data_IF_893568805481
#
_entry.id   IF_893568805481
#
_cell.length_a   1.000
_cell.length_b   1.000
_cell.length_c   1.000
_cell.angle_alpha   90.00
_cell.angle_beta   90.00
_cell.angle_gamma   90.00
#
_symmetry.space_group_name_H-M   'P 1'
#
loop_
_entity.id
_entity.type
_entity.pdbx_description
1 polymer ?
#
# COMPACT_ATOMS: atom_id res chain seq x y z
N UNK A 1 5.80 -23.47 5.94
CA UNK A 1 5.88 -22.38 5.53
C UNK A 1 4.55 -21.87 5.01
N UNK A 2 4.18 -20.68 5.84
CA UNK A 2 2.74 -19.84 5.68
C UNK A 2 2.36 -19.94 4.05
N UNK A 3 0.98 -20.10 3.87
CA UNK A 3 0.05 -19.66 3.03
C UNK A 3 0.16 -18.62 2.77
N UNK A 4 0.80 -17.74 1.54
CA UNK A 4 0.70 -16.52 1.37
C UNK A 4 -0.60 -15.84 0.80
N UNK A 5 -1.08 -14.72 1.09
CA UNK A 5 -2.22 -14.58 -0.12
C UNK A 5 -2.35 -14.65 -0.77
N UNK A 6 -3.04 -14.72 -1.43
CA UNK A 6 -3.33 -14.72 -3.50
C UNK A 6 -3.36 -12.81 -3.34
N UNK A 7 -3.97 -12.11 -3.06
CA UNK A 7 -4.32 -10.72 -2.77
C UNK A 7 -3.58 -10.02 -1.73
N UNK A 8 -3.76 -8.63 -1.77
CA UNK A 8 -3.36 -7.88 -0.51
C UNK A 8 -3.94 -6.31 -1.46
N UNK A 9 -4.73 -6.17 -0.93
CA UNK A 9 -5.97 -5.18 -1.62
C UNK A 9 -6.08 -3.90 -0.70
N UNK A 10 -5.47 -2.58 -1.38
CA UNK A 10 -5.79 -1.50 -0.51
C UNK A 10 -6.91 -0.81 -0.81
N UNK A 11 -7.00 -0.29 0.50
CA UNK A 11 -8.63 0.76 -0.11
C UNK A 11 -9.02 1.87 0.78
N UNK A 12 -9.44 3.17 -0.20
CA UNK A 12 -9.35 4.21 0.59
C UNK A 12 -10.86 3.95 0.91
N UNK A 13 -10.71 4.91 2.12
CA UNK A 13 -12.07 4.93 2.45
C UNK A 13 -13.08 5.90 1.69
N UNK A 14 -14.36 5.99 1.56
CA UNK A 14 -15.25 6.45 0.88
C UNK A 14 -15.53 8.22 1.30
N UNK A 15 -15.93 9.13 0.87
CA UNK A 15 -16.09 10.28 0.40
C UNK A 15 -16.56 10.70 2.22
N UNK A 16 -15.59 11.32 2.55
CA UNK A 16 -15.98 11.93 4.52
C UNK A 16 -16.42 13.71 4.00
N UNK A 17 -17.06 14.39 5.01
CA UNK A 17 -17.41 15.25 5.48
C UNK A 17 -16.66 16.39 5.27
N UNK A 18 -15.14 15.82 5.31
CA UNK A 18 -13.70 16.94 5.60
C UNK A 18 -13.55 16.55 4.42
N UNK A 19 -13.67 15.88 3.35
CA UNK A 19 -13.54 15.22 1.86
C UNK A 19 -14.32 16.60 1.00
N UNK A 20 -15.75 17.35 1.68
CA UNK A 20 -16.30 18.41 0.96
C UNK A 20 -16.07 19.15 1.76
N UNK A 21 -15.73 19.61 3.04
CA UNK A 21 -15.45 20.97 3.46
C UNK A 21 -14.36 20.62 4.26
N UNK A 22 -13.09 20.88 4.27
CA UNK A 22 -12.08 20.62 5.11
C UNK A 22 -12.56 21.89 6.35
N UNK A 23 -13.98 22.67 6.72
CA UNK A 23 -13.73 23.50 8.18
C UNK A 23 -14.72 22.12 8.82
N UNK A 24 -14.54 21.11 8.58
CA UNK A 24 -14.87 19.86 9.49
C UNK A 24 -14.19 19.92 10.43
N UNK A 25 -12.83 19.66 10.05
CA UNK A 25 -11.68 19.72 10.95
C UNK A 25 -11.20 20.67 12.05
N UNK A 26 -12.28 21.99 11.82
CA UNK A 26 -12.13 22.77 12.80
C UNK A 26 -12.61 22.28 14.28
N UNK A 27 -13.57 21.56 14.02
CA UNK A 27 -14.77 21.15 15.02
C UNK A 27 -14.98 19.73 15.42
N UNK A 28 -14.71 18.67 14.36
CA UNK A 28 -14.10 17.60 14.41
C UNK A 28 -12.65 16.93 14.43
N UNK A 29 -12.28 16.08 15.31
CA UNK A 29 -11.63 15.74 15.24
C UNK A 29 -11.05 14.86 13.90
N UNK A 30 -10.23 14.43 13.60
CA UNK A 30 -10.24 13.80 12.20
C UNK A 30 -10.48 12.64 12.48
N UNK A 31 -9.81 11.46 13.04
CA UNK A 31 -10.20 10.44 13.55
C UNK A 31 -11.75 10.23 13.93
N UNK A 32 -12.94 10.81 13.93
CA UNK A 32 -13.96 10.89 14.25
C UNK A 32 -15.03 12.05 12.49
N UNK A 33 -14.27 12.16 11.86
CA UNK A 33 -14.61 12.77 10.63
C UNK A 33 -16.05 11.36 9.96
N UNK A 34 -17.01 11.78 10.12
CA UNK A 34 -17.81 10.70 9.31
C UNK A 34 -18.04 10.54 7.40
N UNK A 35 -18.66 9.46 6.96
CA UNK A 35 -18.80 9.55 5.70
C UNK A 35 -19.84 10.14 5.47
N UNK A 36 -20.07 10.99 4.27
CA UNK A 36 -21.22 11.34 2.99
C UNK A 36 -22.21 10.13 3.32
N UNK A 37 -23.51 10.46 2.92
CA UNK A 37 -24.20 9.78 2.41
C UNK A 37 -23.30 9.51 0.92
N UNK A 38 -23.27 9.99 -0.22
CA UNK A 38 -22.46 9.81 -0.99
C UNK A 38 -21.08 8.74 -0.89
N UNK A 39 -20.00 8.85 0.24
CA UNK A 39 -19.01 8.09 0.64
C UNK A 39 -19.81 6.42 0.87
N UNK A 40 -20.94 6.35 1.74
CA UNK A 40 -21.20 5.35 1.86
C UNK A 40 -22.15 4.56 0.90
N UNK A 41 -22.96 5.21 -0.10
CA UNK A 41 -22.90 4.25 -1.46
C UNK A 41 -21.73 4.04 -2.27
N UNK A 42 -20.44 5.11 -2.42
CA UNK A 42 -19.62 4.54 -2.88
C UNK A 42 -19.02 3.11 -2.45
N UNK A 43 -19.25 3.36 -1.22
CA UNK A 43 -18.61 2.19 -0.11
C UNK A 43 -19.39 0.98 -0.91
N UNK A 44 -20.52 0.93 -0.59
CA UNK A 44 -21.44 -0.49 -1.49
C UNK A 44 -21.18 -0.83 -2.55
N UNK A 45 -21.15 0.45 -3.59
CA UNK A 45 -20.61 -0.39 -5.06
C UNK A 45 -19.23 -0.91 -4.61
N UNK A 46 -17.97 0.04 -4.30
CA UNK A 46 -16.56 -0.71 -4.24
C UNK A 46 -16.83 -2.35 -3.42
N UNK A 47 -17.49 -2.70 -2.64
CA UNK A 47 -18.03 -4.03 -1.56
C UNK A 47 -18.73 -4.96 -3.28
N UNK A 48 -19.45 -4.72 -3.99
CA UNK A 48 -20.09 -5.52 -5.11
C UNK A 48 -18.77 -5.47 -6.06
N UNK A 49 -17.57 -4.32 -6.17
CA UNK A 49 -16.76 -4.86 -7.23
C UNK A 49 -15.76 -5.34 -6.55
N UNK A 50 -15.03 -5.46 -5.47
CA UNK A 50 -14.26 -6.18 -4.60
C UNK A 50 -14.65 -7.56 -4.51
N UNK A 51 -15.83 -7.80 -4.89
CA UNK A 51 -16.55 -9.09 -4.31
C UNK A 51 -16.23 -9.82 -6.01
N UNK A 52 -16.40 -9.27 -6.91
CA UNK A 52 -16.01 -9.82 -8.26
C UNK A 52 -14.86 -9.82 -8.73
N UNK A 53 -13.68 -9.47 -8.19
CA UNK A 53 -12.66 -9.50 -7.87
C UNK A 53 -11.99 -11.14 -7.33
N UNK A 54 -12.77 -10.75 -6.23
CA UNK A 54 -12.22 -12.27 -5.33
C UNK A 54 -12.94 -13.36 -5.72
N UNK A 55 -13.99 -13.24 -6.63
CA UNK A 55 -15.05 -14.42 -7.23
C UNK A 55 -15.07 -14.69 -8.51
N UNK A 56 -14.06 -13.60 -9.41
CA UNK A 56 -13.99 -14.00 -10.51
C UNK A 56 -13.14 -15.45 -10.94
N UNK A 57 -13.10 -15.31 -12.34
CA UNK A 57 -12.39 -16.57 -13.18
C UNK A 57 -11.19 -16.98 -12.91
N UNK A 58 -10.68 -18.19 -12.71
CA UNK A 58 -9.39 -18.35 -12.09
C UNK A 58 -9.07 -18.34 -10.54
N UNK A 59 -10.46 -17.80 -9.80
CA UNK A 59 -10.86 -17.63 -7.98
C UNK A 59 -10.63 -19.29 -7.62
N UNK A 60 -9.79 -19.47 -6.90
CA UNK A 60 -11.05 -21.05 -5.62
C UNK A 60 -12.09 -20.74 -5.62
N UNK A 61 -12.95 -21.40 -5.54
CA UNK A 61 -14.75 -21.75 -5.61
C UNK A 61 -14.92 -21.52 -3.80
N UNK A 62 -13.41 -21.64 -3.30
CA UNK A 62 -13.11 -21.38 -1.60
C UNK A 62 -12.62 -20.43 -1.13
N UNK A 63 -12.33 -19.28 -1.88
CA UNK A 63 -12.01 -17.76 -1.73
C UNK A 63 -12.32 -17.12 0.20
N UNK A 64 -11.27 -17.06 0.71
CA UNK A 64 -11.39 -16.48 1.72
C UNK A 64 -10.91 -15.15 1.91
N UNK A 65 -11.78 -13.96 2.69
CA UNK A 65 -11.38 -12.56 2.89
C UNK A 65 -10.88 -12.11 4.42
N UNK A 66 -9.91 -11.69 4.77
CA UNK A 66 -9.51 -11.33 6.28
C UNK A 66 -9.45 -9.45 6.24
N UNK A 67 -10.30 -8.60 6.91
CA UNK A 67 -10.02 -7.00 6.69
C UNK A 67 -9.13 -7.01 7.87
N UNK A 68 -8.28 -5.99 7.48
CA UNK A 68 -7.52 -4.89 8.59
C UNK A 68 -8.47 -3.81 8.15
N UNK A 69 -8.41 -2.74 9.11
CA UNK A 69 -9.63 -1.25 9.08
C UNK A 69 -8.34 -0.33 10.10
N UNK A 70 -8.08 0.80 9.58
CA UNK A 70 -8.14 2.17 10.57
C UNK A 70 -8.83 2.45 11.23
N UNK A 71 -8.44 3.00 12.60
CA UNK A 71 -9.89 3.04 13.93
C UNK A 71 -10.27 4.22 13.29
N UNK A 72 -10.26 4.38 12.23
CA UNK A 72 -10.52 6.01 11.68
C UNK A 72 -12.73 5.66 12.14
N UNK A 73 -13.01 6.81 11.90
CA UNK A 73 -14.56 6.38 11.95
C UNK A 73 -15.18 6.25 10.20
N UNK A 74 -14.46 7.16 9.45
CA UNK A 74 -14.72 6.85 8.08
C UNK A 74 -14.22 5.67 7.68
N UNK A 75 -13.12 5.30 7.96
CA UNK A 75 -13.24 3.67 7.56
C UNK A 75 -13.67 2.63 8.16
N UNK A 76 -13.86 2.57 9.42
CA UNK A 76 -15.06 1.48 9.91
C UNK A 76 -15.99 1.82 9.49
N UNK A 77 -16.43 2.94 8.33
CA UNK A 77 -18.24 3.09 7.96
C UNK A 77 -17.72 2.22 6.55
N UNK A 78 -16.70 2.88 6.45
CA UNK A 78 -16.50 2.25 4.87
C UNK A 78 -16.60 0.72 4.93
N UNK A 79 -15.83 0.00 5.27
CA UNK A 79 -16.23 -1.53 6.33
C UNK A 79 -17.20 -1.80 6.25
N UNK A 80 -18.10 -1.36 7.06
CA UNK A 80 -19.22 -1.79 6.84
C UNK A 80 -20.46 -2.11 5.78
N UNK A 81 -19.99 -0.76 5.16
CA UNK A 81 -20.81 -1.01 4.14
C UNK A 81 -20.05 -1.77 3.00
N UNK A 82 -19.00 -1.99 2.59
CA UNK A 82 -18.45 -2.58 2.12
C UNK A 82 -18.77 -4.54 2.23
N UNK A 83 -18.52 -4.70 3.66
CA UNK A 83 -18.93 -6.24 4.39
C UNK A 83 -20.08 -6.42 3.72
N UNK A 84 -20.99 -6.02 3.22
CA UNK A 84 -22.22 -6.31 2.81
C UNK A 84 -22.73 -7.13 1.57
N UNK A 85 -21.15 -7.06 1.11
CA UNK A 85 -21.26 -7.81 0.06
C UNK A 85 -20.81 -8.83 -0.05
N UNK A 86 -20.25 -9.84 1.27
CA UNK A 86 -19.71 -10.66 1.83
C UNK A 86 -20.92 -11.56 2.51
N UNK A 87 -21.06 -12.69 2.29
CA UNK A 87 -21.61 -13.73 3.64
C UNK A 87 -20.08 -14.21 4.62
N UNK A 88 -21.11 -14.01 5.99
CA UNK A 88 -20.26 -14.24 7.12
C UNK A 88 -19.62 -15.71 6.87
N UNK A 89 -19.75 -16.80 5.74
CA UNK A 89 -18.68 -17.87 5.75
C UNK A 89 -17.56 -17.73 5.15
N UNK A 90 -17.09 -16.36 3.99
CA UNK A 90 -16.24 -15.95 3.33
C UNK A 90 -15.43 -15.27 4.13
N UNK A 91 -15.69 -14.28 5.23
CA UNK A 91 -15.12 -13.16 6.16
C UNK A 91 -14.62 -14.34 7.54
N UNK A 92 -13.48 -14.03 7.21
CA UNK A 92 -12.52 -15.23 7.96
C UNK A 92 -12.48 -14.64 9.58
N UNK A 93 -12.43 -13.01 9.38
CA UNK A 93 -11.87 -11.80 10.62
C UNK A 93 -11.88 -10.39 10.13
N UNK A 94 -11.43 -10.23 10.93
CA UNK A 94 -11.63 -8.54 10.86
C UNK A 94 -10.42 -7.74 11.75
N UNK A 95 -9.43 -7.33 11.73
CA UNK A 95 -8.63 -6.68 12.54
C UNK A 95 -8.30 -5.38 12.94
N UNK A 96 -8.75 -4.05 13.80
CA UNK A 96 -8.41 -3.12 13.44
C UNK A 96 -6.81 -2.69 13.90
N UNK A 97 -6.28 -2.04 13.25
CA UNK A 97 -5.04 -1.89 13.06
C UNK A 97 -4.81 -0.15 13.33
N UNK A 98 -4.27 0.22 14.25
CA UNK A 98 -3.60 2.02 14.41
C UNK A 98 -2.41 1.96 13.41
N UNK A 99 -1.76 1.09 13.10
CA UNK A 99 -0.97 1.52 11.85
C UNK A 99 -1.08 1.91 10.63
N UNK A 100 -2.13 1.44 10.36
CA UNK A 100 -2.69 2.22 9.03
C UNK A 100 -3.96 3.04 9.32
N UNK A 101 -3.81 3.97 10.07
CA UNK A 101 -4.57 5.63 10.40
C UNK A 101 -3.57 6.31 9.00
N UNK A 102 -4.50 7.41 8.70
CA UNK A 102 -3.58 8.31 7.83
C UNK A 102 -3.11 9.60 8.27
N UNK A 103 -2.02 9.88 7.85
CA UNK A 103 -1.08 11.17 8.31
C UNK A 103 -1.08 11.92 9.52
N UNK A 104 -1.31 11.89 10.51
CA UNK A 104 -1.48 12.94 11.63
C UNK A 104 -1.50 14.18 11.53
N UNK A 105 -2.19 15.30 11.38
CA UNK A 105 -1.98 16.95 10.92
C UNK A 105 -2.38 17.40 12.45
N UNK A 106 -1.78 16.93 13.07
CA UNK A 106 -1.96 17.30 14.61
C UNK A 106 -3.56 17.43 15.16
N UNK A 107 -3.81 18.14 15.93
CA UNK A 107 -5.17 18.70 16.53
C UNK A 107 -6.24 19.59 15.62
N UNK A 108 -7.10 20.27 15.49
CA UNK A 108 -8.16 20.85 15.40
C UNK A 108 -7.16 21.89 13.91
N UNK A 109 -7.86 21.54 12.69
CA UNK A 109 -6.91 22.23 11.89
C UNK A 109 -7.65 23.80 11.63
N UNK A 110 -6.73 24.67 11.59
CA UNK A 110 -7.34 26.14 11.53
C UNK A 110 -6.95 26.34 9.40
N UNK A 111 -8.27 26.87 8.98
CA UNK A 111 -8.08 26.82 7.58
C UNK A 111 -7.28 27.59 6.66
N UNK A 112 -7.19 28.82 7.44
CA UNK A 112 -6.03 29.62 7.09
C UNK A 112 -4.64 29.17 7.36
N UNK A 113 -3.60 28.84 8.25
CA UNK A 113 -2.84 28.25 8.46
C UNK A 113 -2.95 27.19 7.67
N UNK A 114 -3.93 26.27 7.73
CA UNK A 114 -3.63 24.67 6.68
C UNK A 114 -3.13 25.26 5.01
N UNK A 115 -4.01 26.27 4.60
CA UNK A 115 -3.12 26.79 3.36
C UNK A 115 -2.17 26.62 3.44
N UNK A 116 -1.18 27.91 4.08
CA UNK A 116 -0.01 27.85 3.99
C UNK A 116 1.20 26.91 4.48
N UNK A 117 0.70 25.80 4.76
CA UNK A 117 1.30 24.70 5.35
C UNK A 117 1.17 23.79 4.15
N UNK A 118 -0.28 23.93 3.27
CA UNK A 118 0.03 22.96 1.95
C UNK A 118 0.86 23.78 1.21
N UNK A 119 0.71 24.92 0.89
CA UNK A 119 1.63 25.48 0.14
C UNK A 119 3.11 25.12 0.32
N UNK A 120 3.54 25.25 1.70
CA UNK A 120 4.64 25.04 2.02
C UNK A 120 5.14 23.35 1.41
N UNK A 121 4.04 22.85 1.84
CA UNK A 121 4.56 21.15 1.90
C UNK A 121 4.89 20.90 0.27
N UNK A 122 3.96 21.24 -1.23
CA UNK A 122 4.05 21.69 -2.10
C UNK A 122 5.81 22.02 -2.70
N UNK A 123 5.79 23.10 -2.35
CA UNK A 123 7.47 23.54 -2.34
C UNK A 123 8.65 22.40 -1.54
N UNK A 124 8.24 22.21 -0.56
CA UNK A 124 9.49 21.26 -0.02
C UNK A 124 9.09 19.67 -0.40
N UNK A 125 8.24 19.45 -0.77
CA UNK A 125 8.20 17.77 -1.13
C UNK A 125 7.20 16.75 0.11
N UNK A 126 6.51 15.97 -0.37
CA UNK A 126 5.51 15.61 0.28
C UNK A 126 6.05 14.58 1.61
N UNK A 127 7.18 13.71 1.19
CA UNK A 127 7.76 12.93 1.83
C UNK A 127 8.30 13.26 3.29
N UNK A 128 8.98 14.25 3.21
CA UNK A 128 10.04 14.57 3.84
C UNK A 128 9.30 15.58 4.93
N UNK A 129 8.03 16.45 4.82
CA UNK A 129 7.85 17.67 5.06
C UNK A 129 6.86 17.08 6.22
N UNK A 130 7.22 17.68 7.54
CA UNK A 130 6.55 17.40 8.83
C UNK A 130 5.46 18.65 8.63
N UNK A 131 4.77 18.31 9.48
CA UNK A 131 3.42 19.24 9.41
C UNK A 131 3.74 19.18 10.80
N UNK A 132 3.46 20.95 11.19
CA UNK A 132 3.54 21.04 12.62
C UNK A 132 2.78 20.39 13.80
N UNK A 133 3.64 19.86 14.74
CA UNK A 133 3.02 18.78 16.18
C UNK A 133 2.25 17.47 15.78
N UNK A 134 2.39 17.42 13.97
CA UNK A 134 1.48 16.04 13.23
C UNK A 134 3.12 15.29 12.71
N UNK A 135 2.73 14.38 11.95
CA UNK A 135 3.51 13.48 11.10
C UNK A 135 4.14 14.09 9.91
N UNK A 136 5.31 13.44 9.29
CA UNK A 136 5.72 13.35 8.04
C UNK A 136 5.59 12.24 7.17
N UNK A 137 5.58 12.22 6.04
CA UNK A 137 5.47 10.76 5.69
C UNK A 137 6.29 10.09 5.56
N UNK A 138 7.42 10.13 6.29
CA UNK A 138 8.85 8.81 6.66
C UNK A 138 8.10 8.05 7.74
N UNK A 139 7.32 9.93 8.73
CA UNK A 139 7.01 8.99 10.36
C UNK A 139 5.65 7.39 9.65
N UNK A 140 5.25 7.97 8.92
CA UNK A 140 3.95 6.84 8.48
C UNK A 140 4.46 6.03 7.74
N UNK A 141 5.85 6.22 6.95
CA UNK A 141 6.70 4.80 6.67
C UNK A 141 7.38 3.74 7.57
N UNK A 142 7.77 4.24 8.64
CA UNK A 142 8.21 3.56 9.70
C UNK A 142 7.20 3.27 10.50
N UNK A 143 5.87 3.42 11.29
CA UNK A 143 4.95 2.54 11.54
C UNK A 143 4.42 1.26 10.29
N UNK A 144 4.12 1.84 9.61
CA UNK A 144 3.78 0.88 8.09
C UNK A 144 4.80 -0.33 8.31
N UNK A 145 6.30 -0.59 8.42
CA UNK A 145 7.39 -1.30 8.48
C UNK A 145 6.46 -2.21 9.87
N UNK A 146 6.52 -1.57 10.77
CA UNK A 146 5.88 -2.44 12.09
C UNK A 146 4.80 -3.31 11.94
N UNK A 147 3.64 -2.54 11.22
CA UNK A 147 3.11 -3.24 10.63
C UNK A 147 3.09 -4.32 9.46
N UNK A 148 4.08 -4.35 8.44
CA UNK A 148 4.66 -5.46 7.80
C UNK A 148 5.34 -6.70 8.79
N UNK A 149 6.08 -6.21 9.70
CA UNK A 149 6.49 -7.14 10.60
C UNK A 149 5.12 -7.99 10.91
N UNK A 150 4.37 -7.49 11.52
CA UNK A 150 3.03 -7.69 12.22
C UNK A 150 2.27 -9.08 11.31
N UNK A 151 2.15 -8.67 10.20
CA UNK A 151 1.45 -9.27 8.99
C UNK A 151 1.88 -10.23 8.57
N UNK A 152 3.39 -10.40 8.28
CA UNK A 152 4.12 -11.55 8.02
C UNK A 152 4.55 -12.29 8.88
N UNK A 153 4.72 -11.78 10.26
CA UNK A 153 4.25 -13.21 11.31
C UNK A 153 2.86 -13.91 11.37
N UNK A 154 1.94 -13.15 11.14
CA UNK A 154 0.58 -13.66 10.97
C UNK A 154 0.50 -14.42 9.72
N UNK A 155 0.78 -14.27 8.83
CA UNK A 155 1.10 -15.45 7.43
C UNK A 155 1.94 -16.86 8.06
N UNK A 156 3.34 -16.32 8.48
CA UNK A 156 3.85 -17.11 8.65
C UNK A 156 3.62 -18.80 9.90
N UNK A 157 2.95 -18.02 10.72
CA UNK A 157 2.65 -18.73 11.29
C UNK A 157 1.12 -19.28 11.04
N UNK A 158 0.99 -19.00 10.32
CA UNK A 158 -0.55 -19.06 9.83
C UNK A 158 -1.70 -18.88 10.82
N UNK A 159 -1.85 -17.84 11.43
CA UNK A 159 -2.90 -17.09 12.49
C UNK A 159 -4.22 -17.31 12.24
N UNK A 160 -4.23 -17.50 10.86
CA UNK A 160 -5.58 -17.09 10.54
C UNK A 160 -6.32 -18.07 9.84
N UNK A 161 -5.39 -19.54 10.07
CA UNK A 161 -5.82 -20.87 10.20
C UNK A 161 -6.78 -21.87 8.98
N UNK A 162 -5.76 -20.81 7.74
CA UNK A 162 -5.99 -21.06 6.55
C UNK A 162 -5.85 -22.43 5.73
N UNK A 163 -6.85 -23.16 5.44
CA UNK A 163 -6.16 -24.42 4.52
C UNK A 163 -5.53 -23.60 2.68
N UNK A 164 -4.59 -23.96 3.08
CA UNK A 164 -3.82 -23.88 1.52
C UNK A 164 -4.34 -23.89 0.28
N UNK A 165 -5.76 -25.06 -0.21
CA UNK A 165 -6.27 -24.96 -1.24
C UNK A 165 -7.45 -23.46 -1.57
N UNK A 166 -7.44 -22.79 -0.35
CA UNK A 166 -8.45 -21.56 -0.37
C UNK A 166 -7.86 -20.82 -0.56
N UNK A 167 -7.90 -19.14 -1.53
CA UNK A 167 -7.48 -18.74 -2.20
C UNK A 167 -7.55 -17.48 -1.21
N UNK A 168 -6.97 -17.09 -0.23
CA UNK A 168 -6.80 -15.77 0.81
C UNK A 168 -6.67 -14.46 0.00
N UNK A 169 -7.45 -13.95 0.54
CA UNK A 169 -7.16 -12.33 0.38
C UNK A 169 -7.38 -11.41 1.41
N UNK A 170 -6.60 -10.09 1.69
CA UNK A 170 -6.26 -9.66 2.37
C UNK A 170 -6.75 -8.26 1.77
N UNK A 171 -7.59 -7.21 2.95
CA UNK A 171 -8.18 -6.18 2.40
C UNK A 171 -7.52 -5.35 3.39
N UNK A 172 -6.98 -3.85 3.07
CA UNK A 172 -6.52 -2.90 4.32
C UNK A 172 -7.60 -1.23 3.63
N UNK A 173 -8.66 -1.59 4.94
CA UNK A 173 -9.43 -0.24 3.99
C UNK A 173 -8.72 0.66 5.10
N UNK A 174 -7.88 1.61 4.50
CA UNK A 174 -7.37 3.22 5.12
C UNK A 174 -7.41 3.99 4.06
N UNK A 175 -6.61 5.24 4.40
CA UNK A 175 -6.31 6.29 3.77
C UNK A 175 -5.16 6.62 1.95
N UNK A 176 -5.94 7.73 1.71
CA UNK A 176 -5.03 8.05 0.82
C UNK A 176 -3.74 7.86 0.74
N UNK A 177 -2.62 8.91 1.54
CA UNK A 177 -1.50 8.56 1.95
C UNK A 177 -0.81 7.63 2.30
N UNK A 178 -1.11 6.84 3.02
CA UNK A 178 -0.76 5.65 4.22
C UNK A 178 -0.84 4.50 3.27
N UNK A 179 -2.25 4.16 2.07
CA UNK A 179 -1.88 3.63 1.09
C UNK A 179 -1.05 3.85 -0.20
N UNK A 180 -0.32 4.87 -0.35
CA UNK A 180 0.68 4.69 -1.24
C UNK A 180 1.84 4.67 -0.48
N UNK A 181 2.28 4.99 0.68
CA UNK A 181 3.37 4.31 1.70
C UNK A 181 3.53 3.05 1.65
N UNK A 182 2.00 1.91 1.86
CA UNK A 182 2.22 0.40 1.58
C UNK A 182 2.81 0.50 0.62
N UNK A 183 2.57 1.01 -0.52
CA UNK A 183 3.30 0.56 -2.19
C UNK A 183 4.51 0.31 -2.14
N UNK A 184 4.72 2.15 -1.74
CA UNK A 184 5.97 2.08 -1.84
C UNK A 184 6.87 1.58 -0.78
N UNK A 185 6.43 0.72 0.34
CA UNK A 185 7.28 -0.32 1.41
C UNK A 185 7.46 -1.65 0.60
N UNK A 186 6.47 -1.78 0.39
CA UNK A 186 5.91 -3.28 -0.77
C UNK A 186 6.84 -3.48 -1.82
N UNK A 187 6.76 -2.77 -2.58
CA UNK A 187 7.51 -2.27 -3.84
C UNK A 187 9.37 -2.15 -3.72
N UNK A 188 9.26 -1.75 -2.39
CA UNK A 188 10.66 -0.43 -2.21
C UNK A 188 11.20 0.16 -3.25
N UNK A 189 9.69 1.50 -3.36
CA UNK A 189 10.03 2.06 -4.59
C UNK A 189 10.89 3.66 -3.96
N UNK A 190 11.90 4.34 -4.33
CA UNK A 190 12.52 5.52 -4.12
C UNK A 190 11.49 6.45 -3.41
N UNK A 191 12.24 7.07 -2.61
CA UNK A 191 11.12 8.24 -2.46
C UNK A 191 10.49 9.36 -3.76
N UNK A 192 11.55 9.65 -4.35
CA UNK A 192 10.89 10.08 -5.70
C UNK A 192 10.05 9.46 -6.64
N UNK A 193 9.85 8.48 -6.91
CA UNK A 193 9.29 7.59 -6.97
C UNK A 193 7.52 7.72 -6.49
N UNK A 194 7.95 7.52 -5.10
CA UNK A 194 6.60 8.40 -4.13
C UNK A 194 6.14 9.39 -4.31
N UNK A 195 7.09 10.41 -4.53
CA UNK A 195 6.47 11.92 -4.33
C UNK A 195 5.74 11.68 -6.33
N UNK A 196 5.83 11.16 -6.75
CA UNK A 196 4.88 10.92 -8.13
C UNK A 196 3.87 10.65 -7.71
N UNK A 197 3.61 9.64 -6.92
CA UNK A 197 2.30 8.87 -7.12
C UNK A 197 1.28 9.36 -6.28
N UNK A 198 0.19 9.48 -7.32
CA UNK A 198 -1.20 9.74 -7.41
C UNK A 198 -2.05 9.80 -6.18
N UNK A 199 -3.06 9.82 -5.32
CA UNK A 199 -3.49 9.45 -4.07
C UNK A 199 -4.69 8.90 -4.75
N UNK A 200 -5.11 7.20 -3.87
CA UNK A 200 -6.25 7.42 -4.62
C UNK A 200 -7.74 7.57 -4.52
N UNK A 201 -9.05 7.88 -5.13
CA UNK A 201 -9.92 8.45 -5.09
C UNK A 201 -10.62 7.53 -4.00
N UNK A 202 -12.13 8.25 -3.51
CA UNK A 202 -12.66 7.63 -2.87
C UNK A 202 -13.29 6.88 -2.98
N UNK A 203 -13.36 5.56 -1.99
CA UNK A 203 -13.50 3.94 -2.27
C UNK A 203 -12.87 3.13 -3.17
N UNK A 204 -11.66 3.27 -4.03
CA UNK A 204 -10.60 3.37 -4.71
C UNK A 204 -9.86 2.07 -4.02
N UNK A 205 -9.76 0.94 -4.83
CA UNK A 205 -9.14 0.23 -4.44
C UNK A 205 -8.03 -0.31 -5.24
N UNK A 206 -6.56 -0.68 -4.69
CA UNK A 206 -5.39 -1.19 -5.85
C UNK A 206 -5.40 -2.62 -5.40
N UNK A 207 -5.10 -3.71 -6.30
CA UNK A 207 -5.01 -4.82 -6.00
C UNK A 207 -3.42 -5.01 -6.13
N UNK A 208 -2.55 -5.62 -5.05
CA UNK A 208 -1.20 -6.63 -5.16
C UNK A 208 -1.56 -8.04 -5.21
N UNK A 209 -1.52 -8.17 -5.85
CA UNK A 209 -1.73 -9.80 -6.39
C UNK A 209 -0.18 -10.67 -6.86
N UNK A 210 -0.50 -11.90 -6.50
CA UNK A 210 0.82 -12.64 -6.90
C UNK A 210 0.40 -13.40 -7.92
N UNK A 211 1.87 -13.17 -9.35
CA UNK A 211 1.91 -13.60 -10.35
C UNK A 211 2.07 -15.20 -10.35
N UNK A 212 2.30 -15.48 -11.35
CA UNK A 212 2.18 -17.08 -12.33
C UNK A 212 3.66 -17.37 -11.33
N UNK A 213 4.60 -16.79 -11.64
CA UNK A 213 6.26 -17.10 -11.06
C UNK A 213 5.98 -16.89 -9.33
N UNK A 214 5.30 -16.13 -8.66
CA UNK A 214 5.15 -16.31 -7.36
C UNK A 214 5.32 -14.70 -6.27
N UNK A 215 5.61 -13.92 -7.08
CA UNK A 215 5.96 -12.64 -6.79
C UNK A 215 4.77 -11.65 -6.80
N UNK A 216 4.85 -10.71 -5.84
CA UNK A 216 3.83 -9.42 -6.25
C UNK A 216 3.82 -8.75 -6.90
N UNK A 217 2.33 -8.51 -7.87
CA UNK A 217 2.57 -7.02 -9.08
C UNK A 217 1.61 -6.68 -8.95
N UNK A 218 0.92 -5.26 -9.23
CA UNK A 218 -0.11 -4.57 -9.86
C UNK A 218 -0.14 -5.12 -11.29
N UNK A 219 0.51 -5.52 -12.23
CA UNK A 219 0.10 -5.52 -13.56
C UNK A 219 -0.70 -7.18 -13.37
N UNK A 220 -0.43 -7.65 -12.71
CA UNK A 220 -1.71 -8.57 -12.60
C UNK A 220 -2.52 -8.77 -12.73
N UNK A 221 -3.11 -7.25 -12.17
CA UNK A 221 -4.64 -6.57 -11.98
C UNK A 221 -5.41 -6.07 -12.58
N UNK A 222 -4.37 -4.86 -12.89
CA UNK A 222 -4.24 -3.47 -13.53
C UNK A 222 -3.35 -3.34 -14.91
N UNK A 223 -4.27 -2.28 -15.58
CA UNK A 223 -3.70 -2.03 -17.08
C UNK A 223 -2.48 -0.90 -16.55
N UNK A 224 -1.76 -0.53 -17.87
CA UNK A 224 -0.68 -0.09 -17.71
C UNK A 224 -0.97 1.62 -17.96
N UNK A 225 -2.55 1.95 -18.19
CA UNK A 225 -3.02 3.12 -18.38
C UNK A 225 -3.65 3.89 -16.52
N UNK A 226 -4.14 2.48 -16.06
CA UNK A 226 -4.70 2.94 -14.73
C UNK A 226 -3.22 2.78 -14.38
N UNK A 227 -2.28 2.21 -14.25
CA UNK A 227 -0.82 2.30 -13.45
C UNK A 227 -0.20 3.77 -13.68
N UNK A 228 -0.11 3.93 -15.03
CA UNK A 228 0.06 5.38 -15.44
C UNK A 228 -0.44 6.93 -14.64
N UNK A 229 -1.76 6.41 -14.73
CA UNK A 229 -3.21 7.45 -13.98
C UNK A 229 -2.55 7.67 -12.49
N UNK A 230 -2.21 6.42 -12.02
CA UNK A 230 -1.31 6.63 -10.58
C UNK A 230 -0.31 7.40 -10.27
N UNK A 231 0.42 7.73 -11.51
CA UNK A 231 1.93 8.46 -11.44
C UNK A 231 3.30 7.38 -11.04
N UNK A 232 2.43 6.30 -11.69
CA UNK A 232 3.78 5.11 -11.58
C UNK A 232 4.67 5.90 -13.18
N UNK A 233 6.03 5.86 -13.09
CA UNK A 233 6.66 5.83 -13.90
C UNK A 233 6.73 4.77 -15.00
N UNK A 234 7.46 5.04 -16.32
CA UNK A 234 7.89 3.95 -17.11
C UNK A 234 8.52 2.67 -16.73
N UNK A 235 9.48 3.17 -15.56
CA UNK A 235 10.27 1.74 -14.85
C UNK A 235 9.45 1.30 -14.17
N UNK A 236 9.09 1.71 -13.31
CA UNK A 236 7.83 0.98 -11.85
C UNK A 236 6.91 0.26 -12.70
N UNK A 237 6.15 0.36 -13.84
CA UNK A 237 5.55 0.03 -14.51
C UNK A 237 5.80 -1.72 -15.34
N UNK A 238 7.23 -1.44 -15.76
CA UNK A 238 8.22 -2.42 -16.13
C UNK A 238 8.29 -3.36 -15.19
N UNK A 239 9.04 -3.25 -14.13
CA UNK A 239 9.13 -4.17 -12.80
C UNK A 239 7.97 -4.27 -12.55
N UNK A 240 6.60 -3.94 -12.56
CA UNK A 240 5.12 -4.10 -12.59
C UNK A 240 4.94 -5.96 -12.95
N UNK A 241 5.03 -5.12 -14.42
CA UNK A 241 4.98 -6.47 -15.77
C UNK A 241 6.09 -7.39 -15.63
N UNK A 242 7.58 -7.43 -15.13
CA UNK A 242 8.49 -8.48 -14.92
C UNK A 242 7.92 -8.96 -13.44
N UNK A 243 7.46 -8.76 -11.90
CA UNK A 243 7.12 -9.30 -11.17
C UNK A 243 5.77 -10.08 -11.46
N UNK A 244 4.67 -9.92 -12.58
CA UNK A 244 3.88 -10.41 -12.74
C UNK A 244 3.93 -12.06 -12.83
N UNK A 245 5.24 -12.59 -13.54
CA UNK A 245 5.64 -13.84 -14.28
C UNK A 245 6.96 -14.16 -13.53
N UNK A 246 7.72 -13.16 -13.05
CA UNK A 246 9.26 -13.43 -11.99
C UNK A 246 9.02 -14.59 -11.05
N UNK A 247 10.10 -15.41 -11.03
CA UNK A 247 10.04 -16.51 -9.72
C UNK A 247 9.95 -16.08 -8.96
N UNK A 248 9.74 -16.26 -7.59
CA UNK A 248 9.84 -16.07 -6.33
C UNK A 248 11.12 -15.91 -5.18
N UNK A 249 11.46 -14.70 -5.39
CA UNK A 249 12.87 -14.18 -4.80
C UNK A 249 13.70 -14.12 -6.04
N UNK A 250 13.59 -13.75 -7.11
CA UNK A 250 14.39 -13.54 -8.19
C UNK A 250 14.63 -11.72 -7.80
N UNK A 251 15.91 -11.58 -8.18
CA UNK A 251 16.09 -9.56 -8.28
C UNK A 251 15.48 -9.66 -10.24
N UNK A 252 14.88 -8.71 -10.13
CA UNK A 252 15.43 -8.06 -11.55
C UNK A 252 16.63 -6.76 -11.87
N UNK A 253 17.83 -8.16 -12.15
CA UNK A 253 18.77 -7.09 -12.38
C UNK A 253 18.89 -6.20 -13.36
N UNK A 254 17.63 -6.13 -14.38
CA UNK A 254 17.94 -5.21 -15.06
C UNK A 254 16.67 -4.06 -14.72
N UNK A 255 16.44 -3.56 -13.50
CA UNK A 255 15.97 -2.36 -12.47
C UNK A 255 16.75 -1.69 -12.31
N UNK A 256 17.15 -0.69 -12.64
CA UNK A 256 18.45 0.47 -12.72
C UNK A 256 18.46 0.87 -11.54
N UNK A 257 17.96 0.60 -10.54
CA UNK A 257 18.02 1.22 -9.52
C UNK A 257 18.23 1.00 -8.40
N UNK A 258 19.09 -0.52 -8.23
CA UNK A 258 19.62 -1.09 -7.25
C UNK A 258 20.84 -1.21 -6.84
N UNK A 259 21.86 -1.77 -8.06
CA UNK A 259 23.10 -1.14 -8.06
C UNK A 259 23.63 -0.27 -9.21
N UNK A 260 22.84 -0.68 -10.33
CA UNK A 260 23.11 0.77 -11.18
C UNK A 260 23.56 2.10 -11.50
N UNK A 261 21.69 2.61 -10.78
CA UNK A 261 21.84 3.79 -9.84
C UNK A 261 22.60 4.49 -9.09
N UNK A 262 23.41 3.68 -8.24
CA UNK A 262 24.57 4.13 -7.69
C UNK A 262 25.81 3.60 -7.94
N UNK A 263 26.21 2.89 -8.70
CA UNK A 263 27.56 2.18 -9.23
C UNK A 263 28.04 1.97 -11.01
N UNK A 264 27.06 2.58 -11.61
CA UNK A 264 27.42 3.27 -12.82
C UNK A 264 28.65 3.06 -13.56
N UNK A 265 29.28 3.90 -12.55
CA UNK A 265 31.09 4.28 -12.81
C UNK A 265 31.77 3.80 -12.07
N UNK A 266 31.21 2.76 -11.06
CA UNK A 266 32.48 1.59 -10.70
C UNK A 266 32.74 0.86 -11.71
N UNK A 267 34.16 0.75 -12.78
CA UNK A 267 34.46 0.34 -13.53
C UNK A 267 34.48 -1.19 -12.96
N UNK A 268 34.67 -2.48 -14.30
CA UNK A 268 34.42 -3.53 -13.73
C UNK A 268 35.86 -3.84 -13.21
N UNK A 269 36.35 -3.96 -12.34
CA UNK A 269 37.83 -4.25 -11.87
C UNK A 269 37.13 -6.07 -11.36
N UNK A 270 38.03 -6.67 -11.81
CA UNK A 270 37.46 -7.92 -10.68
C UNK A 270 38.54 -7.49 -9.70
N UNK A 271 38.36 -8.43 -8.59
CA UNK A 271 38.43 -8.20 -7.08
C UNK A 271 40.07 -9.15 -7.20
N UNK A 272 40.38 -9.91 -8.11
CA UNK A 272 41.68 -10.85 -8.41
C UNK A 272 43.02 -10.41 -8.67
N UNK A 273 43.40 -9.15 -8.31
CA UNK A 273 44.77 -8.77 -8.41
C UNK A 273 45.48 -7.83 -7.09
N UNK A 274 44.83 -8.94 -5.94
CA UNK A 274 45.85 -8.92 -4.88
C UNK A 274 46.83 -9.57 -4.12
N UNK A 275 46.63 -11.17 -4.95
CA UNK A 275 47.61 -12.11 -4.31
C UNK A 275 48.30 -12.60 -5.52
N UNK A 276 49.19 -11.54 -5.58
CA UNK A 276 51.10 -11.87 -6.04
C UNK A 276 51.57 -10.43 -5.36
N UNK A 277 52.22 -10.79 -4.17
CA UNK A 277 53.84 -10.35 -3.97
C UNK A 277 54.20 -10.83 -1.76
N UNK A 278 53.85 -12.33 -2.05
CA UNK A 278 54.69 -12.80 -0.99
C UNK A 278 54.78 -13.85 -1.34
N UNK A 279 56.24 -13.90 -2.18
CA UNK A 279 56.92 -15.09 -2.21
C UNK A 279 58.54 -14.83 -2.45
N UNK A 280 59.67 -14.02 -1.60
CA UNK A 280 60.72 -13.90 -1.81
C UNK A 280 61.54 -14.24 -0.51
N UNK A 281 61.43 -15.30 0.03
CA UNK A 281 62.18 -15.62 0.88
C UNK A 281 63.31 -17.26 0.78
N UNK A 282 64.17 -17.03 -0.27
CA UNK A 282 65.92 -17.61 -0.28
C UNK A 282 66.52 -17.30 -1.14
#
# INVERSE_FOLDING_TARGET
>A
MGVLPKRIILMRHGESQGNLDTSAYTTTPDHSIQLTPQGIAQARLAGANLRRVVSGEGCSPDWRIYFYVSPYARTRSTLREVGRAFSKKRVIGVREESRVREQDFANFQVQERMKIIKETRERFGRFFYRFPEGESAADVFDRISGFFESLWRDIDLNRLHLDPSNDLNLVIVSHGLTSRIFLMKWFKWTVEQFEQLNNFGNCEFRVIQQGSGGEYSLAVHHTEEEMLEWGLSPDMIADQKWRATAPRGAWNDQCSWYLDAFFDQLASESDDDDDEDIQNEK
#
